data_IF_496410546748
#
_entry.id   IF_496410546748
#
_cell.length_a   1.000
_cell.length_b   1.000
_cell.length_c   1.000
_cell.angle_alpha   90.00
_cell.angle_beta   90.00
_cell.angle_gamma   90.00
#
_symmetry.space_group_name_H-M   'P 1'
#
loop_
_entity.id
_entity.type
_entity.pdbx_description
1 polymer ?
#
# COMPACT_ATOMS: atom_id res chain seq x y z
N UNK A 1 -16.17 39.46 -9.92
CA UNK A 1 -16.18 37.99 -9.63
C UNK A 1 -14.37 38.01 -9.90
N UNK A 2 -13.43 37.90 -8.51
CA UNK A 2 -11.92 38.31 -8.50
C UNK A 2 -11.05 36.23 -8.67
N UNK A 3 -10.66 36.36 -9.97
CA UNK A 3 -9.95 35.05 -10.28
C UNK A 3 -8.77 34.64 -8.86
N UNK A 4 -9.35 34.87 -7.87
CA UNK A 4 -8.56 34.24 -6.38
C UNK A 4 -9.03 32.85 -5.80
N UNK A 5 -10.32 32.71 -6.55
CA UNK A 5 -11.20 31.13 -5.77
C UNK A 5 -10.46 29.61 -6.44
N UNK A 6 -9.29 30.45 -6.85
CA UNK A 6 -8.33 28.88 -7.57
C UNK A 6 -8.29 27.78 -6.94
N UNK A 7 -8.64 26.69 -7.17
CA UNK A 7 -9.23 25.06 -6.35
C UNK A 7 -7.11 24.80 -6.63
N UNK A 8 -6.49 24.70 -5.74
CA UNK A 8 -5.21 24.04 -5.35
C UNK A 8 -4.80 23.43 -5.03
N UNK A 9 -4.54 21.98 -5.12
CA UNK A 9 -3.90 20.52 -4.49
C UNK A 9 -2.68 20.26 -5.74
N UNK A 10 -2.31 19.57 -4.38
CA UNK A 10 -0.89 19.16 -5.16
C UNK A 10 -0.64 17.60 -4.39
N UNK A 11 -0.73 16.58 -5.25
CA UNK A 11 -0.45 15.59 -4.47
C UNK A 11 0.66 14.51 -5.39
N UNK A 12 1.32 13.37 -4.94
CA UNK A 12 1.98 12.80 -5.54
C UNK A 12 1.68 11.47 -6.14
N UNK A 13 2.41 10.90 -7.16
CA UNK A 13 2.01 9.50 -7.73
C UNK A 13 1.61 9.35 -9.00
N UNK A 14 1.53 8.80 -9.38
CA UNK A 14 1.76 8.63 -11.34
C UNK A 14 -0.06 8.28 -11.73
N UNK A 15 -0.95 7.68 -10.69
CA UNK A 15 -2.29 7.19 -10.97
C UNK A 15 -2.95 8.86 -11.38
N UNK A 16 -4.09 8.81 -11.25
CA UNK A 16 -4.55 10.02 -12.11
C UNK A 16 -6.15 10.36 -10.52
N UNK A 17 -5.43 11.13 -10.35
CA UNK A 17 -6.42 11.74 -8.88
C UNK A 17 -6.73 12.82 -8.46
N UNK A 18 -7.41 12.73 -7.39
CA UNK A 18 -8.01 14.44 -6.94
C UNK A 18 -8.48 14.36 -5.85
N UNK A 19 -8.53 15.64 -4.94
CA UNK A 19 -9.40 15.33 -3.54
C UNK A 19 -10.17 16.40 -2.78
N UNK A 20 -11.11 15.87 -2.00
CA UNK A 20 -11.96 16.95 -1.59
C UNK A 20 -11.93 16.25 -0.39
N UNK A 21 -12.86 17.90 0.44
CA UNK A 21 -13.30 17.60 1.88
C UNK A 21 -14.61 17.03 1.52
N UNK A 22 -14.51 16.19 2.92
CA UNK A 22 -15.91 15.65 3.38
C UNK A 22 -16.19 16.11 4.55
N UNK A 23 -17.46 17.39 4.50
CA UNK A 23 -17.76 18.17 5.30
C UNK A 23 -19.54 17.84 5.75
N UNK A 24 -20.19 17.42 6.52
CA UNK A 24 -21.50 17.23 6.89
C UNK A 24 -21.96 16.73 6.12
N UNK A 25 -21.22 15.56 5.86
CA UNK A 25 -21.33 14.77 4.71
C UNK A 25 -21.75 14.67 3.33
N UNK A 26 -20.85 15.49 3.07
CA UNK A 26 -21.40 16.09 1.29
C UNK A 26 -19.61 16.02 1.20
N UNK A 27 -19.40 15.99 -0.06
CA UNK A 27 -18.49 16.04 -0.81
C UNK A 27 -18.29 17.78 -1.17
N UNK A 28 -16.99 18.31 -1.05
CA UNK A 28 -16.63 20.29 -0.71
C UNK A 28 -15.55 20.22 -1.71
N UNK A 29 -15.67 21.69 -2.45
CA UNK A 29 -14.15 21.71 -3.09
C UNK A 29 -13.99 22.53 -1.72
N UNK A 30 -12.67 22.82 -1.28
CA UNK A 30 -12.29 23.50 -0.17
C UNK A 30 -11.58 24.71 -0.62
N UNK A 31 -11.60 25.81 0.02
CA UNK A 31 -11.64 27.34 -0.27
C UNK A 31 -10.35 27.69 0.55
N UNK A 32 -9.29 28.47 -0.06
CA UNK A 32 -7.97 29.30 1.11
C UNK A 32 -7.36 28.01 1.39
N UNK A 33 -7.06 28.37 2.85
CA UNK A 33 -6.19 27.46 3.28
C UNK A 33 -7.06 26.07 3.95
N UNK A 34 -8.47 25.93 3.77
CA UNK A 34 -9.41 24.53 3.96
C UNK A 34 -8.96 23.35 3.09
N UNK A 35 -8.01 22.24 4.63
CA UNK A 35 -7.74 20.76 3.53
C UNK A 35 -8.49 20.16 2.95
N UNK A 36 -8.34 19.66 2.41
CA UNK A 36 -8.96 18.12 1.63
C UNK A 36 -8.61 17.00 2.73
N UNK A 37 -9.69 16.26 3.33
CA UNK A 37 -9.74 14.98 3.78
C UNK A 37 -9.86 14.00 3.13
N UNK A 38 -10.04 13.69 2.08
CA UNK A 38 -10.04 12.34 0.78
C UNK A 38 -9.62 12.67 -0.89
N UNK A 39 -8.50 11.49 -0.81
CA UNK A 39 -8.14 11.47 -2.02
C UNK A 39 -8.88 10.24 -3.53
N UNK A 40 -9.74 10.98 -4.57
CA UNK A 40 -10.30 10.11 -4.83
C UNK A 40 -9.26 9.78 -6.48
N UNK A 41 -9.25 8.39 -6.47
CA UNK A 41 -8.47 7.96 -7.64
C UNK A 41 -9.29 7.24 -8.27
N UNK A 42 -8.67 6.97 -10.01
CA UNK A 42 -9.69 7.12 -10.76
C UNK A 42 -9.12 5.69 -12.00
N UNK A 43 -9.84 4.86 -12.69
CA UNK A 43 -8.76 4.30 -12.65
C UNK A 43 -7.94 4.20 -14.21
N UNK A 44 -6.86 3.18 -13.69
CA UNK A 44 -6.09 3.56 -14.39
C UNK A 44 -5.68 3.17 -15.86
N UNK A 45 -5.32 3.92 -16.88
CA UNK A 45 -5.48 3.55 -18.21
C UNK A 45 -4.36 2.65 -18.49
N UNK A 46 -4.49 1.92 -19.58
CA UNK A 46 -4.06 0.85 -20.24
C UNK A 46 -2.29 1.09 -20.40
N UNK A 47 -1.17 0.10 -19.77
CA UNK A 47 0.45 0.79 -20.08
C UNK A 47 0.41 -0.01 -21.88
N UNK A 48 1.55 0.35 -22.47
CA UNK A 48 1.95 0.09 -23.34
C UNK A 48 2.28 -1.37 -23.82
N UNK A 49 2.16 -2.40 -22.63
CA UNK A 49 2.40 -3.70 -22.87
C UNK A 49 0.92 -4.17 -22.96
N UNK A 50 -0.26 -3.41 -23.19
CA UNK A 50 -1.49 -4.12 -23.60
C UNK A 50 -2.28 -4.36 -21.53
N UNK A 51 -1.58 -4.56 -20.75
CA UNK A 51 -1.74 -4.97 -19.26
C UNK A 51 -2.84 -3.98 -18.87
N UNK A 52 -4.19 -4.34 -19.11
CA UNK A 52 -5.79 -4.05 -18.46
C UNK A 52 -5.46 -3.77 -17.46
N UNK A 53 -5.86 -2.69 -16.65
CA UNK A 53 -5.58 -2.03 -15.29
C UNK A 53 -7.30 -1.26 -15.20
N UNK A 54 -7.94 -1.16 -15.39
CA UNK A 54 -9.26 -0.97 -15.60
C UNK A 54 -9.96 -1.32 -14.49
N UNK A 55 -9.42 -2.35 -13.49
CA UNK A 55 -10.06 -2.73 -12.85
C UNK A 55 -9.39 -2.27 -11.23
N UNK A 56 -7.86 -1.00 -11.38
CA UNK A 56 -6.96 -1.00 -10.34
C UNK A 56 -8.07 -0.17 -9.44
N UNK A 57 -9.53 0.40 -9.57
CA UNK A 57 -10.29 0.67 -8.09
C UNK A 57 -10.57 -0.29 -7.18
N UNK A 58 -10.67 -1.65 -7.77
CA UNK A 58 -11.44 -2.83 -6.93
C UNK A 58 -10.29 -3.97 -6.32
N UNK A 59 -8.92 -3.84 -7.60
CA UNK A 59 -8.03 -4.15 -6.98
C UNK A 59 -7.45 -3.47 -5.87
N UNK A 60 -7.35 -2.30 -5.66
CA UNK A 60 -6.66 -1.63 -4.23
C UNK A 60 -7.67 -1.87 -3.59
N UNK A 61 -8.96 -1.78 -3.39
CA UNK A 61 -10.16 -1.58 -2.78
C UNK A 61 -9.82 -3.16 -1.97
N UNK A 62 -9.88 -3.76 -2.78
CA UNK A 62 -9.65 -5.66 -2.37
C UNK A 62 -8.40 -5.46 -1.73
N UNK A 63 -7.38 -5.12 -1.90
CA UNK A 63 -5.62 -4.84 -1.06
C UNK A 63 -5.76 -4.57 0.28
N UNK A 64 -6.74 -3.49 0.52
CA UNK A 64 -7.00 -2.70 1.38
C UNK A 64 -7.56 -3.33 2.63
N UNK A 65 -8.70 -3.94 2.23
CA UNK A 65 -9.53 -5.67 2.55
C UNK A 65 -9.09 -6.15 3.59
N UNK A 66 -7.88 -6.85 2.72
CA UNK A 66 -7.29 -7.96 2.77
C UNK A 66 -5.82 -7.40 4.00
N UNK A 67 -5.61 -6.21 3.99
CA UNK A 67 -4.04 -6.01 4.85
C UNK A 67 -5.22 -5.60 5.95
N UNK A 68 -6.03 -5.08 6.20
CA UNK A 68 -7.29 -4.90 7.49
C UNK A 68 -7.19 -6.06 7.80
N UNK A 69 -7.69 -7.45 7.09
CA UNK A 69 -8.09 -8.23 7.86
C UNK A 69 -6.68 -8.98 8.31
N UNK A 70 -5.47 -8.69 7.75
CA UNK A 70 -3.82 -9.06 8.67
C UNK A 70 -3.51 -8.67 9.21
N UNK A 71 -4.85 -7.26 10.07
CA UNK A 71 -4.38 -6.47 11.06
C UNK A 71 -3.10 -5.54 10.24
N UNK A 72 -2.87 -5.13 9.42
CA UNK A 72 -1.50 -4.56 8.60
C UNK A 72 -3.13 -2.81 8.94
N UNK A 73 -2.55 -1.64 9.24
CA UNK A 73 -2.67 -0.55 9.28
C UNK A 73 -2.64 -0.22 7.99
N UNK A 74 -3.95 0.44 7.37
CA UNK A 74 -4.12 0.96 6.27
C UNK A 74 -5.13 1.69 5.96
N UNK A 75 -4.81 2.93 5.07
CA UNK A 75 -5.86 4.49 4.80
C UNK A 75 -7.16 3.54 4.75
N UNK A 76 -8.45 3.88 5.21
CA UNK A 76 -10.02 3.78 4.64
C UNK A 76 -10.19 3.88 3.57
N UNK A 77 -10.56 3.26 2.92
CA UNK A 77 -11.24 3.30 1.67
C UNK A 77 -12.59 2.75 1.40
N UNK A 78 -13.17 3.26 0.21
CA UNK A 78 -14.68 2.83 -0.47
C UNK A 78 -14.88 3.17 -1.64
N UNK A 79 -15.50 2.47 -2.44
CA UNK A 79 -15.29 2.48 -3.47
C UNK A 79 -16.94 3.37 -3.91
N UNK A 80 -16.69 4.84 -4.60
CA UNK A 80 -17.68 5.76 -4.50
C UNK A 80 -18.15 5.34 -5.83
N UNK A 81 -19.49 5.82 -6.34
CA UNK A 81 -19.54 5.62 -7.64
C UNK A 81 -20.51 7.79 -8.15
N UNK A 82 -20.16 8.29 -9.26
CA UNK A 82 -20.88 9.63 -9.15
C UNK A 82 -21.30 9.63 -10.91
N UNK A 83 -22.08 9.18 -11.07
CA UNK A 83 -22.87 9.21 -12.23
C UNK A 83 -22.27 8.25 -12.57
N UNK A 84 -21.60 8.24 -13.84
CA UNK A 84 -20.85 7.06 -15.01
C UNK A 84 -19.39 6.76 -14.51
N UNK A 85 -19.03 7.46 -13.37
CA UNK A 85 -17.47 7.63 -12.87
C UNK A 85 -17.59 6.50 -11.62
N UNK A 86 -16.65 5.93 -11.37
CA UNK A 86 -16.36 4.95 -10.49
C UNK A 86 -15.08 5.62 -10.09
N UNK A 87 -14.58 5.65 -8.39
CA UNK A 87 -13.67 6.26 -7.97
C UNK A 87 -13.49 5.51 -6.49
N UNK A 88 -12.00 5.23 -6.48
CA UNK A 88 -11.39 4.72 -5.01
C UNK A 88 -11.91 6.09 -4.32
N UNK A 89 -12.08 6.27 -3.30
CA UNK A 89 -12.50 7.54 -2.53
C UNK A 89 -11.30 6.71 -1.19
N UNK A 90 -10.43 7.41 -0.78
CA UNK A 90 -9.13 6.87 0.03
C UNK A 90 -9.42 8.48 1.35
N UNK A 91 -9.66 7.95 2.90
CA UNK A 91 -9.49 8.90 3.62
C UNK A 91 -7.89 9.17 3.93
N UNK A 92 -7.82 10.18 4.40
CA UNK A 92 -6.26 11.09 4.39
C UNK A 92 -6.29 10.68 5.91
N UNK A 93 -5.62 9.72 5.95
CA UNK A 93 -4.42 9.31 7.31
C UNK A 93 -3.47 10.56 7.85
N UNK A 94 -3.42 11.96 6.78
CA UNK A 94 -2.85 13.18 7.14
C UNK A 94 -3.47 14.05 7.64
N UNK A 95 -4.98 13.83 7.93
CA UNK A 95 -5.94 14.91 8.21
C UNK A 95 -6.25 14.30 9.94
N UNK A 96 -6.85 15.33 10.60
CA UNK A 96 -7.31 14.60 11.58
C UNK A 96 -8.20 15.99 12.11
N UNK A 97 -10.12 15.50 12.57
CA UNK A 97 -10.75 16.61 13.24
C UNK A 97 -10.08 17.01 14.56
N UNK A 98 -10.27 18.32 15.26
CA UNK A 98 -9.89 18.74 15.98
C UNK A 98 -11.72 18.80 16.87
N UNK A 99 -11.17 19.04 18.02
CA UNK A 99 -12.37 19.10 19.16
C UNK A 99 -13.42 20.48 18.83
N UNK A 100 -12.16 21.18 18.30
CA UNK A 100 -13.08 22.87 17.87
C UNK A 100 -13.73 22.79 16.22
N UNK A 101 -13.78 21.27 16.05
CA UNK A 101 -14.54 21.00 14.82
C UNK A 101 -14.01 21.54 13.29
N UNK A 102 -12.22 22.04 13.79
CA UNK A 102 -11.32 22.10 12.44
C UNK A 102 -11.11 20.48 12.19
N UNK A 103 -10.20 20.23 10.94
CA UNK A 103 -9.35 19.88 10.15
C UNK A 103 -7.47 20.23 10.58
N UNK A 104 -7.44 19.51 11.29
CA UNK A 104 -5.51 19.60 11.35
C UNK A 104 -4.79 18.68 10.03
N UNK A 105 -4.11 19.28 9.76
CA UNK A 105 -2.83 18.67 8.81
C UNK A 105 -1.80 17.79 9.91
N UNK A 106 -1.79 16.53 9.69
CA UNK A 106 -0.37 15.81 10.27
C UNK A 106 0.58 15.90 9.43
N UNK A 107 1.79 16.46 10.17
CA UNK A 107 3.08 15.75 9.06
C UNK A 107 3.74 14.79 8.88
N UNK A 108 3.68 14.56 7.99
CA UNK A 108 4.02 13.63 7.26
C UNK A 108 5.18 13.43 5.64
N UNK A 109 5.89 12.50 5.93
CA UNK A 109 7.07 12.56 4.72
C UNK A 109 7.17 10.71 4.45
N UNK A 110 7.13 10.83 2.87
CA UNK A 110 7.24 9.63 2.47
C UNK A 110 9.17 9.03 2.38
N UNK A 111 9.32 7.96 2.41
CA UNK A 111 10.97 7.30 2.95
C UNK A 111 11.79 8.14 1.72
N UNK A 112 11.47 8.00 0.45
CA UNK A 112 11.87 8.85 -0.19
C UNK A 112 12.93 10.42 0.05
N UNK A 113 11.63 11.41 0.23
CA UNK A 113 11.92 12.13 0.81
C UNK A 113 13.01 12.13 2.65
N UNK A 114 12.06 11.20 3.55
CA UNK A 114 13.01 10.63 4.76
C UNK A 114 14.88 10.71 4.42
N UNK A 115 14.84 9.79 3.25
CA UNK A 115 16.18 9.75 2.77
C UNK A 115 16.80 11.00 1.75
N UNK A 116 15.90 11.77 1.62
CA UNK A 116 17.00 12.82 0.85
C UNK A 116 16.67 12.48 -0.81
N UNK A 117 15.98 11.79 -1.42
CA UNK A 117 16.11 10.83 -2.44
C UNK A 117 15.20 11.11 -3.59
N UNK A 118 15.52 11.47 -4.40
CA UNK A 118 14.57 12.21 -5.72
C UNK A 118 13.82 10.85 -5.93
N UNK A 119 12.56 11.23 -6.94
CA UNK A 119 11.33 10.05 -7.42
C UNK A 119 12.30 9.28 -8.40
N UNK A 120 13.25 9.40 -9.32
CA UNK A 120 14.24 8.18 -9.67
C UNK A 120 14.53 6.96 -8.92
N UNK A 121 14.97 7.43 -7.70
CA UNK A 121 15.65 6.14 -6.95
C UNK A 121 14.54 5.87 -5.76
N UNK A 122 13.15 5.99 -6.32
CA UNK A 122 11.92 5.15 -5.52
C UNK A 122 12.50 3.63 -5.49
N UNK A 123 12.60 3.07 -6.41
CA UNK A 123 12.63 1.30 -6.14
C UNK A 123 14.21 0.97 -5.61
N UNK A 124 14.63 0.10 -5.21
CA UNK A 124 15.33 -0.66 -4.89
C UNK A 124 16.96 -0.75 -5.69
N UNK A 125 16.62 -1.54 -6.52
CA UNK A 125 17.08 -1.48 -7.87
C UNK A 125 17.97 -0.08 -8.64
N UNK A 126 17.15 0.93 -8.26
CA UNK A 126 17.12 2.39 -8.69
C UNK A 126 18.82 3.17 -7.80
N UNK A 127 19.00 2.22 -6.62
CA UNK A 127 19.69 2.97 -5.86
C UNK A 127 18.39 3.38 -4.80
N UNK A 128 17.60 3.09 -4.66
CA UNK A 128 16.67 3.53 -3.33
C UNK A 128 16.49 2.71 -2.21
N UNK A 129 16.22 3.04 -1.35
CA UNK A 129 15.95 1.77 0.23
C UNK A 129 15.89 0.78 0.09
N UNK A 130 15.95 -0.33 -0.03
CA UNK A 130 15.42 -1.81 0.26
C UNK A 130 15.05 -2.38 2.19
N UNK A 131 14.33 -2.89 2.44
CA UNK A 131 14.13 -3.51 3.78
C UNK A 131 14.94 -3.27 4.81
N UNK A 132 16.41 -3.43 4.80
CA UNK A 132 17.53 -3.58 5.83
C UNK A 132 17.78 -2.09 5.99
N UNK A 133 17.91 -1.02 5.10
CA UNK A 133 17.93 -0.21 5.46
C UNK A 133 16.65 1.11 6.56
N UNK A 134 15.04 0.49 5.67
CA UNK A 134 13.92 1.27 6.42
C UNK A 134 13.87 0.53 7.84
N UNK A 135 14.35 -0.86 7.59
CA UNK A 135 14.11 -1.69 9.35
C UNK A 135 15.42 -0.96 10.12
N UNK A 136 16.79 -0.46 10.22
CA UNK A 136 17.64 0.32 10.86
C UNK A 136 17.03 1.89 11.44
N UNK A 137 16.27 2.33 9.91
CA UNK A 137 15.46 3.75 10.51
C UNK A 137 14.14 3.51 11.16
N UNK A 138 13.39 2.38 11.04
CA UNK A 138 12.49 2.26 11.77
C UNK A 138 12.64 1.85 13.24
N UNK A 139 13.90 1.54 13.77
CA UNK A 139 14.54 1.23 15.00
C UNK A 139 14.75 2.27 15.64
N UNK A 140 14.63 3.46 15.03
CA UNK A 140 14.77 5.05 15.75
C UNK A 140 13.00 5.65 16.15
N UNK A 141 12.25 4.64 15.77
CA UNK A 141 10.44 5.23 15.74
C UNK A 141 10.42 5.78 17.19
N UNK A 142 9.93 6.52 17.69
CA UNK A 142 8.99 6.50 18.85
C UNK A 142 7.97 5.21 19.22
N UNK A 143 8.04 4.26 18.22
CA UNK A 143 7.42 2.95 18.60
C UNK A 143 8.51 1.91 18.00
N UNK A 144 9.83 1.94 18.41
CA UNK A 144 10.90 1.27 17.66
C UNK A 144 10.76 -0.81 17.85
N UNK A 145 9.93 -1.03 18.60
CA UNK A 145 9.68 -2.14 18.33
C UNK A 145 8.10 -2.71 17.50
N UNK A 146 7.27 -1.91 17.73
CA UNK A 146 5.88 -2.89 16.55
C UNK A 146 6.32 -2.28 14.96
N UNK A 147 6.64 -0.51 15.20
CA UNK A 147 6.98 -0.66 13.92
C UNK A 147 7.87 -1.40 12.72
N UNK A 148 9.03 -1.39 13.22
CA UNK A 148 10.05 -2.93 12.68
C UNK A 148 9.42 -4.02 12.92
N UNK A 149 8.35 -4.46 13.73
CA UNK A 149 7.50 -5.76 13.42
C UNK A 149 6.34 -5.44 12.33
N UNK A 150 5.85 -5.09 12.35
CA UNK A 150 4.56 -4.45 11.22
C UNK A 150 5.49 -4.34 9.82
N UNK A 151 6.45 -3.08 9.87
CA UNK A 151 7.18 -3.56 8.85
C UNK A 151 7.24 -4.18 7.98
N UNK A 152 8.02 -5.66 9.02
CA UNK A 152 7.69 -7.19 8.59
C UNK A 152 6.84 -7.87 8.17
N UNK A 153 5.93 -7.98 9.10
CA UNK A 153 4.20 -8.22 8.79
C UNK A 153 4.13 -8.02 7.03
N UNK A 154 3.85 -6.24 6.57
CA UNK A 154 3.86 -5.74 5.60
C UNK A 154 4.22 -6.32 4.53
N UNK A 155 5.79 -6.69 4.76
CA UNK A 155 6.65 -7.30 3.70
C UNK A 155 5.86 -8.60 3.26
N UNK A 156 5.81 -9.97 4.64
CA UNK A 156 5.16 -11.04 4.24
C UNK A 156 3.73 -10.83 3.43
N UNK A 157 2.82 -9.50 3.93
CA UNK A 157 1.34 -9.54 3.10
C UNK A 157 1.72 -9.23 1.90
N UNK A 158 2.57 -8.22 1.74
CA UNK A 158 2.49 -7.89 0.22
C UNK A 158 3.66 -8.85 -0.47
N UNK A 159 4.08 -9.92 0.00
CA UNK A 159 4.57 -10.96 -1.38
C UNK A 159 3.56 -11.94 -1.33
N UNK A 160 2.74 -12.10 -0.54
CA UNK A 160 1.44 -12.77 -0.53
C UNK A 160 0.34 -12.22 -1.54
N UNK A 161 0.04 -10.62 -1.76
CA UNK A 161 -0.42 -10.07 -2.52
C UNK A 161 -0.04 -9.75 -3.71
N UNK A 162 0.92 -10.66 -4.15
CA UNK A 162 2.09 -10.11 -5.65
C UNK A 162 1.94 -8.06 -5.17
N UNK A 163 2.26 -7.82 -4.18
CA UNK A 163 2.11 -6.15 -4.38
C UNK A 163 3.78 -5.80 -5.12
N UNK A 164 4.41 -6.04 -6.50
CA UNK A 164 5.29 -5.67 -6.85
C UNK A 164 5.67 -4.41 -7.05
N UNK A 165 4.95 -3.00 -6.86
CA UNK A 165 5.08 -1.85 -6.97
C UNK A 165 5.17 -1.09 -5.98
N UNK A 166 5.41 -1.65 -4.81
CA UNK A 166 5.45 -1.43 -3.28
C UNK A 166 7.25 -0.73 -3.11
N UNK A 167 7.40 0.15 -3.61
CA UNK A 167 8.30 1.11 -3.41
C UNK A 167 8.49 2.34 -2.48
N UNK A 168 9.69 3.05 -1.52
CA UNK A 168 10.10 3.73 -0.91
C UNK A 168 8.58 5.27 -0.95
N UNK A 169 7.98 5.54 -2.33
CA UNK A 169 7.08 6.88 -1.82
C UNK A 169 6.08 6.17 -1.48
N UNK A 170 5.62 4.86 -1.47
CA UNK A 170 4.55 3.92 -0.88
C UNK A 170 4.84 3.82 0.76
N UNK A 171 5.52 4.38 1.38
CA UNK A 171 5.73 4.38 2.87
C UNK A 171 6.09 5.59 3.32
N UNK A 172 4.99 5.92 4.35
CA UNK A 172 5.20 7.19 4.97
C UNK A 172 5.47 7.27 6.24
N UNK A 173 5.99 8.20 6.92
CA UNK A 173 6.18 8.03 8.55
C UNK A 173 5.24 9.40 8.86
N UNK A 174 4.72 9.81 10.23
CA UNK A 174 4.57 10.87 10.95
C UNK A 174 5.82 10.99 11.33
N UNK A 175 5.72 12.62 11.11
CA UNK A 175 6.54 13.36 12.07
C UNK A 175 5.96 13.88 13.52
N UNK A 176 6.46 13.40 14.59
CA UNK A 176 5.67 14.09 15.69
C UNK A 176 6.80 15.25 16.40
N UNK A 177 6.36 15.95 17.38
CA UNK A 177 7.04 16.50 17.96
C UNK A 177 8.42 16.14 18.40
N UNK A 178 8.74 17.61 18.38
CA UNK A 178 10.61 17.38 18.68
C UNK A 178 11.31 16.49 17.53
N UNK A 179 11.28 15.93 16.55
CA UNK A 179 11.31 15.20 15.24
C UNK A 179 11.73 13.94 15.58
N UNK A 180 10.59 13.19 16.53
CA UNK A 180 10.31 11.73 16.85
C UNK A 180 9.51 11.52 15.74
N UNK A 181 9.43 10.07 15.68
CA UNK A 181 8.54 9.84 14.34
C UNK A 181 7.65 8.66 14.64
N UNK A 182 7.12 7.96 13.59
CA UNK A 182 6.45 6.65 13.30
C UNK A 182 5.84 6.60 12.39
N UNK A 183 5.48 5.06 11.91
CA UNK A 183 4.95 4.45 10.68
C UNK A 183 3.48 5.12 10.35
N UNK A 184 3.30 5.54 9.35
CA UNK A 184 2.07 5.70 8.95
C UNK A 184 1.23 4.40 8.48
N UNK A 185 -0.13 4.55 8.23
CA UNK A 185 -0.70 3.45 7.63
C UNK A 185 -0.05 3.52 6.19
N UNK A 186 -0.17 2.18 5.43
CA UNK A 186 -0.43 1.67 4.19
C UNK A 186 -1.36 2.60 2.91
N UNK A 187 -1.20 2.66 2.07
CA UNK A 187 -1.79 3.61 0.80
C UNK A 187 -1.35 3.11 -0.50
N UNK A 188 -1.68 3.53 -1.22
CA UNK A 188 -1.42 2.72 -2.69
C UNK A 188 -0.98 1.23 -3.17
N UNK A 189 -1.86 0.59 -2.85
CA UNK A 189 -1.37 -1.26 -2.60
C UNK A 189 -2.44 -2.11 -4.07
N UNK A 190 -1.72 -2.28 -4.95
CA UNK A 190 -2.32 -3.21 -5.38
C UNK A 190 -1.71 -4.66 -5.85
N UNK A 191 -2.52 -5.47 -6.17
CA UNK A 191 -1.79 -6.29 -6.46
C UNK A 191 -1.88 -7.16 -8.12
N UNK A 192 -0.30 -7.95 -8.10
CA UNK A 192 -0.20 -8.17 -9.42
C UNK A 192 -0.94 -9.44 -9.84
N UNK A 193 -1.21 -9.98 -9.21
CA UNK A 193 -2.27 -11.27 -9.54
C UNK A 193 -3.61 -11.21 -10.44
N UNK A 194 -4.13 -10.53 -10.65
CA UNK A 194 -5.06 -10.43 -12.31
C UNK A 194 -4.11 -9.91 -13.64
N UNK A 195 -2.87 -9.83 -13.15
CA UNK A 195 -2.27 -9.30 -14.63
C UNK A 195 -0.64 -10.34 -14.65
N UNK A 196 -0.73 -11.64 -13.38
CA UNK A 196 0.18 -12.36 -13.49
C UNK A 196 -0.34 -13.93 -14.27
N UNK A 197 0.81 -14.02 -15.47
CA UNK A 197 0.34 -14.77 -16.65
C UNK A 197 1.09 -14.89 -17.89
N UNK A 198 0.55 -15.75 -18.88
CA UNK A 198 2.07 -16.02 -19.83
C UNK A 198 1.08 -15.11 -21.35
N UNK A 199 2.10 -14.44 -22.06
CA UNK A 199 1.38 -13.93 -23.52
C UNK A 199 1.35 -12.41 -23.40
N UNK A 200 0.52 -11.46 -24.37
CA UNK A 200 0.42 -10.25 -24.59
C UNK A 200 -0.86 -9.94 -23.21
N UNK A 201 -0.42 -8.70 -22.50
CA UNK A 201 -1.33 -8.34 -21.65
C UNK A 201 -1.06 -8.70 -20.14
N UNK A 202 0.02 -9.57 -20.40
CA UNK A 202 0.41 -10.55 -18.42
C UNK A 202 1.56 -10.49 -18.75
N UNK A 203 1.95 -10.18 -17.08
CA UNK A 203 3.53 -10.14 -16.53
C UNK A 203 3.94 -12.14 -16.24
N UNK A 204 4.79 -12.28 -17.08
CA UNK A 204 5.37 -13.67 -16.30
C UNK A 204 5.60 -13.81 -15.14
N UNK A 205 5.12 -14.26 -14.64
CA UNK A 205 5.91 -14.79 -12.74
C UNK A 205 7.13 -14.72 -12.43
N UNK A 206 7.64 -15.06 -13.43
CA UNK A 206 9.27 -15.57 -13.04
C UNK A 206 9.67 -14.28 -13.30
N UNK A 207 9.01 -13.26 -14.39
CA UNK A 207 9.81 -11.55 -14.49
C UNK A 207 8.74 -10.81 -13.51
N UNK A 208 8.21 -11.01 -12.48
CA UNK A 208 7.86 -10.63 -11.95
C UNK A 208 8.77 -10.35 -10.05
N UNK A 209 9.32 -8.92 -9.90
CA UNK A 209 9.74 -8.62 -8.90
C UNK A 209 9.12 -7.66 -8.11
N UNK A 210 9.61 -8.20 -6.97
CA UNK A 210 9.34 -7.24 -5.66
C UNK A 210 10.24 -5.50 -5.93
N UNK A 211 9.51 -5.10 -5.63
CA UNK A 211 10.06 -3.51 -5.35
C UNK A 211 11.31 -3.72 -4.32
N UNK A 212 11.42 -4.13 -3.14
CA UNK A 212 12.47 -4.33 -2.15
C UNK A 212 12.68 -5.80 -1.84
N UNK A 213 13.72 -6.48 -2.15
CA UNK A 213 14.29 -7.64 -1.85
C UNK A 213 14.30 -8.24 -0.68
N UNK A 214 14.31 -9.41 -0.54
CA UNK A 214 14.71 -10.22 0.82
C UNK A 214 15.91 -11.08 0.17
N UNK A 215 16.44 -11.47 1.60
CA UNK A 215 17.80 -11.62 1.71
C UNK A 215 17.49 -13.16 2.28
N UNK A 216 17.97 -14.21 1.29
CA UNK A 216 19.14 -15.31 1.76
C UNK A 216 20.53 -15.77 1.90
N UNK A 217 21.31 -16.65 1.72
CA UNK A 217 22.98 -16.43 1.11
C UNK A 217 22.74 -15.02 -0.05
N UNK A 218 21.99 -15.23 -1.00
CA UNK A 218 21.85 -13.73 -1.88
C UNK A 218 20.63 -12.70 -1.83
N UNK A 219 20.77 -12.23 -2.33
CA UNK A 219 19.48 -11.21 -2.88
C UNK A 219 18.17 -11.76 -3.32
N UNK A 220 16.91 -11.70 -3.20
CA UNK A 220 15.96 -12.58 -4.04
C UNK A 220 14.89 -10.95 -3.64
N UNK A 221 14.60 -10.47 -5.39
CA UNK A 221 13.77 -10.00 -5.78
C UNK A 221 12.45 -10.53 -6.22
N UNK A 222 12.92 -11.79 -7.22
CA UNK A 222 11.88 -12.61 -8.33
C UNK A 222 11.02 -12.80 -7.31
N UNK A 223 9.56 -12.48 -7.24
CA UNK A 223 8.43 -13.00 -6.64
C UNK A 223 8.12 -14.29 -6.39
N UNK A 224 8.55 -15.43 -7.91
CA UNK A 224 8.32 -16.54 -7.72
C UNK A 224 9.45 -16.99 -6.99
N UNK A 225 10.23 -16.67 -7.02
CA UNK A 225 11.81 -17.29 -6.10
C UNK A 225 11.58 -17.26 -4.79
N UNK A 226 10.78 -16.41 -4.12
CA UNK A 226 11.08 -16.02 -2.47
C UNK A 226 10.17 -17.05 -1.81
N UNK A 227 10.86 -17.42 -0.53
CA UNK A 227 11.02 -18.41 0.20
C UNK A 227 10.57 -18.35 1.37
N UNK A 228 9.91 -18.72 2.52
CA UNK A 228 10.03 -18.75 4.10
C UNK A 228 11.45 -18.23 4.27
N UNK A 229 12.13 -18.84 4.21
CA UNK A 229 13.74 -19.00 4.83
C UNK A 229 14.40 -17.56 4.16
N UNK A 230 13.98 -16.93 2.99
CA UNK A 230 14.76 -15.43 2.56
C UNK A 230 13.79 -14.51 3.61
N UNK A 231 12.67 -14.84 4.12
CA UNK A 231 12.12 -13.94 5.55
C UNK A 231 12.92 -14.03 6.62
N UNK A 232 13.08 -14.75 7.08
CA UNK A 232 13.48 -15.49 8.17
C UNK A 232 15.24 -15.20 8.59
N UNK A 233 15.41 -15.12 7.09
CA UNK A 233 17.32 -14.61 7.26
C UNK A 233 16.86 -13.50 6.86
N UNK A 234 16.26 -12.45 6.48
CA UNK A 234 16.10 -11.37 6.49
C UNK A 234 15.68 -10.46 7.87
N UNK A 235 15.02 -11.10 8.60
CA UNK A 235 14.30 -11.07 9.83
C UNK A 235 15.64 -10.84 11.07
N UNK A 236 16.39 -11.84 11.05
CA UNK A 236 17.40 -12.13 11.79
C UNK A 236 18.41 -11.03 10.93
N UNK A 237 18.67 -10.99 9.97
CA UNK A 237 19.78 -9.56 9.89
C UNK A 237 19.54 -8.09 9.87
N UNK A 238 17.87 -8.17 10.28
CA UNK A 238 17.09 -6.46 10.67
C UNK A 238 16.72 -6.71 12.19
N UNK A 239 17.57 -7.71 13.15
CA UNK A 239 17.30 -8.10 14.30
C UNK A 239 15.83 -8.00 14.81
N UNK A 240 15.13 -8.13 14.36
CA UNK A 240 13.97 -8.97 14.60
C UNK A 240 13.83 -10.67 15.85
N UNK A 241 15.11 -10.95 15.99
CA UNK A 241 14.75 -12.32 16.52
C UNK A 241 14.09 -13.27 15.55
N UNK A 242 13.24 -13.56 16.34
CA UNK A 242 12.72 -15.23 15.39
C UNK A 242 11.46 -14.82 14.98
N UNK A 243 11.06 -14.86 13.44
CA UNK A 243 9.75 -15.05 13.37
C UNK A 243 9.23 -16.03 12.52
N UNK A 244 9.08 -16.67 13.00
CA UNK A 244 8.93 -18.18 12.96
C UNK A 244 7.04 -18.18 13.13
N UNK A 245 6.84 -17.91 14.44
CA UNK A 245 5.51 -17.46 15.06
C UNK A 245 4.84 -16.29 14.50
N UNK A 246 5.29 -15.34 13.77
CA UNK A 246 4.71 -14.21 12.75
C UNK A 246 4.16 -14.96 11.50
N UNK A 247 5.06 -15.52 10.79
CA UNK A 247 5.01 -15.90 9.89
C UNK A 247 4.20 -17.36 10.08
N UNK A 248 3.85 -18.75 10.41
CA UNK A 248 3.07 -19.33 11.25
C UNK A 248 1.71 -18.89 11.09
N UNK A 249 1.73 -17.85 12.28
CA UNK A 249 0.35 -16.91 12.15
C UNK A 249 -0.35 -16.40 10.90
N UNK A 250 0.46 -15.68 10.18
CA UNK A 250 -0.09 -15.58 9.05
C UNK A 250 -0.28 -16.37 8.45
N UNK A 251 0.29 -17.93 8.12
CA UNK A 251 0.08 -18.77 6.88
C UNK A 251 -1.19 -19.53 7.78
N UNK A 252 -1.39 -19.49 9.03
CA UNK A 252 -2.61 -20.03 9.71
C UNK A 252 -3.88 -19.09 9.49
N UNK A 253 -3.96 -17.81 9.67
CA UNK A 253 -4.84 -17.06 9.38
C UNK A 253 -5.45 -16.75 7.73
N UNK A 254 -4.69 -17.09 7.04
CA UNK A 254 -4.81 -16.76 5.33
C UNK A 254 -5.94 -17.57 4.89
N UNK A 255 -6.14 -19.05 5.19
CA UNK A 255 -7.91 -19.55 4.61
C UNK A 255 -8.46 -18.73 5.29
N UNK A 256 -9.04 -18.94 6.50
CA UNK A 256 -10.16 -18.10 7.38
C UNK A 256 -10.03 -16.19 6.40
N UNK A 257 -9.01 -15.85 6.76
CA UNK A 257 -9.35 -14.30 6.12
C UNK A 257 -9.62 -14.29 4.66
N UNK A 258 -9.16 -15.09 3.65
CA UNK A 258 -9.84 -14.72 2.15
C UNK A 258 -11.29 -15.84 2.20
N UNK A 259 -11.63 -16.44 3.59
CA UNK A 259 -13.41 -16.69 3.17
C UNK A 259 -13.66 -15.67 3.84
N UNK A 260 -13.16 -14.74 4.83
CA UNK A 260 -14.46 -14.14 5.40
C UNK A 260 -14.09 -12.61 4.24
N UNK A 261 -13.21 -12.52 3.69
CA UNK A 261 -13.34 -11.01 2.76
C UNK A 261 -13.80 -11.98 1.51
N UNK A 262 -13.89 -12.52 0.97
CA UNK A 262 -14.88 -13.01 -0.23
C UNK A 262 -16.06 -13.17 0.04
N UNK A 263 -16.68 -13.67 1.60
CA UNK A 263 -18.53 -13.14 1.86
C UNK A 263 -18.29 -11.74 1.91
N UNK A 264 -18.05 -11.15 2.27
CA UNK A 264 -17.65 -9.95 2.47
C UNK A 264 -17.93 -8.99 1.25
N UNK A 265 -17.50 -9.37 0.03
CA UNK A 265 -17.78 -8.13 -1.32
C UNK A 265 -18.89 -8.48 -1.33
N UNK A 266 -19.32 -6.96 -2.24
CA UNK A 266 -20.24 -7.06 -2.85
C UNK A 266 -20.90 -7.66 -3.59
N UNK A 267 -21.89 -8.07 -4.50
CA UNK A 267 -22.52 -8.72 -5.36
C UNK A 267 -21.88 -8.10 -6.51
N UNK A 268 -21.97 -7.12 -6.88
CA UNK A 268 -21.41 -6.50 -8.12
C UNK A 268 -19.93 -6.46 -8.39
N UNK A 269 -19.21 -6.68 -7.52
CA UNK A 269 -17.64 -7.07 -7.24
C UNK A 269 -17.11 -8.00 -8.84
N UNK A 270 -16.30 -7.14 -9.42
CA UNK A 270 -15.90 -8.03 -10.22
C UNK A 270 -15.13 -9.55 -9.90
N UNK A 271 -15.63 -10.60 -10.64
CA UNK A 271 -15.26 -12.21 -10.17
C UNK A 271 -13.59 -12.49 -10.77
N UNK A 272 -13.41 -11.42 -11.36
CA UNK A 272 -12.02 -12.07 -11.94
C UNK A 272 -11.10 -11.06 -11.20
N UNK A 273 -11.26 -9.99 -10.61
CA UNK A 273 -10.25 -9.53 -9.45
C UNK A 273 -10.41 -10.23 -8.25
N UNK A 274 -11.37 -10.74 -7.87
CA UNK A 274 -11.38 -11.03 -6.42
C UNK A 274 -11.01 -12.93 -6.54
N UNK A 275 -11.70 -12.99 -7.69
CA UNK A 275 -11.20 -14.42 -7.93
C UNK A 275 -9.26 -14.76 -8.23
N UNK A 276 -9.28 -14.19 -8.72
CA UNK A 276 -7.07 -14.48 -8.58
C UNK A 276 -6.40 -13.82 -7.78
N UNK A 277 -6.80 -12.24 -7.08
CA UNK A 277 -6.02 -12.05 -5.82
C UNK A 277 -6.55 -13.27 -4.89
N UNK A 278 -7.49 -13.15 -4.41
CA UNK A 278 -7.81 -14.55 -3.59
C UNK A 278 -7.46 -16.04 -3.44
N UNK A 279 -7.27 -16.28 -4.86
CA UNK A 279 -6.36 -17.36 -4.74
C UNK A 279 -5.31 -17.04 -5.19
N UNK A 280 -4.74 -16.26 -5.50
CA UNK A 280 -2.89 -15.93 -5.54
C UNK A 280 -2.52 -16.15 -4.06
N UNK A 281 -3.41 -15.13 -3.11
CA UNK A 281 -3.01 -14.96 -1.77
C UNK A 281 -3.04 -16.37 -1.61
N UNK A 282 -3.79 -17.00 -1.05
CA UNK A 282 -4.09 -18.69 -0.88
C UNK A 282 -3.00 -19.66 -1.62
N UNK A 283 -2.15 -19.51 -2.63
CA UNK A 283 -1.19 -20.36 -3.24
C UNK A 283 -0.16 -20.07 -2.75
N UNK A 284 0.33 -18.64 -2.64
CA UNK A 284 1.58 -17.95 -2.17
C UNK A 284 1.90 -18.16 -0.91
N UNK A 285 0.83 -18.27 0.10
CA UNK A 285 0.49 -18.53 1.68
C UNK A 285 0.93 -19.96 1.56
N UNK A 286 0.14 -21.05 0.82
CA UNK A 286 1.04 -22.07 1.11
C UNK A 286 2.37 -22.51 0.91
N UNK A 287 3.30 -21.96 0.45
CA UNK A 287 5.11 -21.86 0.69
C UNK A 287 5.31 -20.94 1.85
N UNK A 288 4.58 -20.52 2.70
CA UNK A 288 5.19 -19.86 4.07
C UNK A 288 5.14 -21.48 4.97
#
# INVERSE_FOLDING_TARGET
MSDDDSFRISLAGAQERTALCRHADRWRLPQGGTPTTHIFKLPMARRPQNIDRSTSIENEWLCHKLLQAYGVPVANADILRFGGTTALCVERFDRKHSSSGGILRRPREDICQVFALGPSRKYEKDGGPGIRHIMDFLSGSLHARPDPLDFFRIRLVFWLLAAIDDHAENLSIFIQPRGSFQLAPRYDVLSAHPVLGHGTGFIAPQMAEMSMAVWGKNRHAKWAEIRREHFEKTAADCGIGNPGPLIDDIKAMTPGIVERVARDLPPTFPDHVAGTILKGVSATARKL
#
